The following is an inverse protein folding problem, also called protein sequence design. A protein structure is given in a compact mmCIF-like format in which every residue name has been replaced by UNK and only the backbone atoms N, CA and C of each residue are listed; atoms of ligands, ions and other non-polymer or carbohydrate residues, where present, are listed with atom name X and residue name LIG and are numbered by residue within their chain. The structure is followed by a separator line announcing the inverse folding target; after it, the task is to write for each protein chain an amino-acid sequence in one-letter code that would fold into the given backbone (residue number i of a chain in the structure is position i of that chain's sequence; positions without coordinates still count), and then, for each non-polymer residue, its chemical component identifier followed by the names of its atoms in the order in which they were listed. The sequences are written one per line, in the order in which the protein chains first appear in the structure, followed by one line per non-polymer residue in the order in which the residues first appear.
data_IF_311108056848
#
_entry.id   IF_311108056848
#
_cell.length_a   1.000
_cell.length_b   1.000
_cell.length_c   1.000
_cell.angle_alpha   90.00
_cell.angle_beta   90.00
_cell.angle_gamma   90.00
#
_symmetry.space_group_name_H-M   'P 1'
#
loop_
_entity.id
_entity.type
_entity.pdbx_description
1 polymer ?
#
# COMPACT_ATOMS: atom_id res chain seq x y z
N UNK A 1 -2.73 -3.63 22.13
CA UNK A 1 -2.88 -2.04 22.24
C UNK A 1 -2.36 -1.91 20.59
N UNK A 2 -3.75 -2.29 19.77
CA UNK A 2 -3.43 -1.44 18.03
C UNK A 2 -3.00 -0.25 18.27
N UNK A 3 -1.80 0.16 17.91
CA UNK A 3 -1.12 1.32 17.52
C UNK A 3 -2.65 2.04 16.51
N UNK A 4 -3.34 2.79 16.60
CA UNK A 4 -4.11 3.12 16.02
C UNK A 4 -3.42 4.07 14.73
N UNK A 5 -2.86 3.82 13.17
CA UNK A 5 -2.44 3.83 12.70
C UNK A 5 -3.28 4.82 11.51
N UNK A 6 -2.63 5.91 10.71
CA UNK A 6 -3.48 6.47 10.04
C UNK A 6 -3.87 5.52 9.15
N UNK A 7 -5.46 5.60 8.40
CA UNK A 7 -5.90 5.37 6.97
C UNK A 7 -5.52 6.02 6.30
N UNK A 8 -5.72 5.51 5.16
CA UNK A 8 -5.56 6.30 3.71
C UNK A 8 -6.80 6.04 2.58
N UNK A 9 -7.44 7.06 2.33
CA UNK A 9 -8.35 7.29 1.20
C UNK A 9 -7.74 7.27 -0.02
N UNK A 10 -8.54 6.51 -1.14
CA UNK A 10 -7.90 6.90 -2.17
C UNK A 10 -7.97 7.93 -2.97
N UNK A 11 -7.02 8.34 -3.58
CA UNK A 11 -6.39 10.20 -4.08
C UNK A 11 -6.47 9.97 -5.44
N UNK A 12 -6.31 8.66 -6.16
CA UNK A 12 -6.41 8.52 -7.84
C UNK A 12 -7.54 9.21 -8.28
N UNK A 13 -7.40 8.94 -9.86
CA UNK A 13 -8.56 8.98 -10.54
C UNK A 13 -9.99 8.41 -10.44
N UNK A 14 -10.59 9.84 -10.12
CA UNK A 14 -12.27 9.03 -9.91
C UNK A 14 -12.76 8.05 -10.90
N UNK A 15 -12.42 7.82 -12.30
CA UNK A 15 -13.06 6.94 -13.44
C UNK A 15 -12.32 5.44 -12.65
N UNK A 16 -11.25 5.28 -12.11
CA UNK A 16 -10.99 3.91 -11.51
C UNK A 16 -11.70 3.80 -10.53
N UNK A 17 -12.14 4.33 -9.78
CA UNK A 17 -12.40 3.80 -8.43
C UNK A 17 -14.37 3.55 -9.17
N UNK A 18 -14.90 3.82 -9.56
CA UNK A 18 -16.17 3.87 -10.61
C UNK A 18 -15.86 2.66 -11.29
N UNK A 19 -15.20 2.22 -12.09
CA UNK A 19 -14.71 0.74 -12.40
C UNK A 19 -15.06 -0.31 -11.88
N UNK A 20 -14.18 0.00 -9.89
CA UNK A 20 -14.37 -1.35 -9.00
C UNK A 20 -15.44 -1.66 -8.85
N UNK A 21 -16.83 -1.41 -9.02
CA UNK A 21 -17.87 -1.90 -8.37
C UNK A 21 -18.48 -3.41 -9.55
N UNK A 22 -17.37 -3.68 -10.69
CA UNK A 22 -17.51 -4.97 -11.27
C UNK A 22 -16.06 -5.22 -11.72
N UNK A 23 -15.24 -5.23 -10.28
CA UNK A 23 -13.96 -6.14 -10.45
C UNK A 23 -13.99 -6.48 -9.02
N UNK A 24 -13.79 -8.10 -9.21
CA UNK A 24 -13.58 -8.74 -8.37
C UNK A 24 -12.30 -7.95 -6.86
N UNK A 25 -12.73 -8.11 -5.68
CA UNK A 25 -11.68 -7.58 -4.60
C UNK A 25 -10.56 -8.66 -4.51
N UNK A 26 -9.37 -8.21 -3.53
CA UNK A 26 -7.97 -9.07 -3.41
C UNK A 26 -8.72 -10.12 -2.57
N UNK A 27 -8.32 -11.21 -2.74
CA UNK A 27 -8.27 -12.12 -2.19
C UNK A 27 -7.65 -11.72 -0.79
N UNK A 28 -8.59 -12.03 0.51
CA UNK A 28 -8.12 -12.02 1.74
C UNK A 28 -7.56 -12.84 2.29
N UNK A 29 -6.47 -12.41 3.28
CA UNK A 29 -5.62 -14.15 3.91
C UNK A 29 -5.05 -13.03 5.37
N UNK A 30 -6.33 -13.88 6.36
CA UNK A 30 -6.45 -13.85 7.92
C UNK A 30 -5.29 -14.58 8.44
N UNK A 31 -4.55 -15.69 7.88
CA UNK A 31 -4.22 -16.75 8.19
C UNK A 31 -3.18 -17.45 7.60
N UNK A 32 -2.17 -18.16 8.17
CA UNK A 32 -1.39 -19.19 7.26
C UNK A 32 -1.94 -20.15 6.47
N UNK A 33 -3.24 -20.08 7.02
CA UNK A 33 -3.98 -21.21 6.23
C UNK A 33 -4.46 -20.45 4.80
N UNK A 34 -4.98 -19.36 5.17
CA UNK A 34 -5.92 -18.95 3.75
C UNK A 34 -4.32 -18.63 3.22
N UNK A 35 -3.34 -18.14 3.49
CA UNK A 35 -1.98 -17.86 2.54
C UNK A 35 -1.61 -19.31 2.04
N UNK A 36 -1.76 -20.27 2.43
CA UNK A 36 -1.24 -21.40 2.00
C UNK A 36 -2.07 -21.85 1.19
N UNK A 37 -3.53 -21.55 0.92
CA UNK A 37 -4.65 -22.01 0.20
C UNK A 37 -4.39 -21.55 -0.99
N UNK A 38 -4.12 -19.87 -0.86
CA UNK A 38 -3.95 -19.10 -1.77
C UNK A 38 -2.76 -19.04 -2.31
N UNK A 39 -1.84 -19.52 -2.24
CA UNK A 39 -0.66 -19.32 -3.00
C UNK A 39 -0.60 -20.71 -3.44
N UNK A 40 -0.98 -22.32 -2.76
CA UNK A 40 -1.19 -23.80 -4.02
C UNK A 40 -1.96 -23.51 -4.64
N UNK A 41 -2.61 -22.65 -5.42
CA UNK A 41 -3.61 -22.01 -6.50
C UNK A 41 -2.91 -21.18 -7.58
N UNK A 42 -1.30 -20.36 -7.47
CA UNK A 42 -0.91 -20.29 -8.11
C UNK A 42 0.00 -20.93 -8.87
N UNK A 43 0.28 -20.38 -10.24
CA UNK A 43 1.46 -20.79 -10.97
C UNK A 43 2.92 -20.17 -10.14
N UNK A 44 3.81 -21.06 -10.68
CA UNK A 44 5.18 -20.53 -11.04
C UNK A 44 5.47 -19.56 -11.09
N UNK A 45 5.20 -18.85 -12.39
CA UNK A 45 5.28 -17.71 -13.11
C UNK A 45 4.29 -16.49 -12.69
N UNK A 46 3.25 -16.59 -11.72
CA UNK A 46 2.73 -15.91 -11.10
C UNK A 46 3.29 -15.33 -9.84
N UNK A 47 4.02 -16.78 -9.11
CA UNK A 47 4.87 -16.31 -8.06
C UNK A 47 5.78 -15.51 -8.18
N UNK A 48 6.88 -15.85 -9.60
CA UNK A 48 7.87 -14.99 -10.07
C UNK A 48 7.15 -13.29 -9.82
N UNK A 49 6.22 -13.21 -9.93
CA UNK A 49 6.15 -11.38 -10.12
C UNK A 49 5.22 -11.43 -8.86
N UNK A 50 5.92 -9.79 -8.75
CA UNK A 50 4.84 -8.62 -7.94
C UNK A 50 3.72 -8.77 -7.35
N UNK A 51 2.88 -9.03 -6.31
CA UNK A 51 1.75 -8.88 -6.03
C UNK A 51 1.29 -7.37 -5.68
N UNK A 52 0.29 -7.35 -6.01
CA UNK A 52 -0.91 -6.16 -5.53
C UNK A 52 -0.85 -6.37 -4.15
N UNK A 53 -0.65 -5.97 -3.16
CA UNK A 53 -1.72 -5.81 -1.45
C UNK A 53 -2.03 -4.49 -1.35
N UNK A 54 -3.16 -4.89 -0.35
CA UNK A 54 -3.84 -3.98 0.64
C UNK A 54 -4.11 -4.41 1.77
N UNK A 55 -3.86 -3.47 3.18
CA UNK A 55 -4.25 -4.24 4.44
C UNK A 55 -5.67 -3.05 4.81
N UNK A 56 -6.73 -4.11 4.61
CA UNK A 56 -8.07 -2.98 5.34
C UNK A 56 -7.79 -2.64 6.44
N UNK A 57 -8.74 -1.50 6.88
CA UNK A 57 -9.06 -1.25 7.77
C UNK A 57 -9.73 -2.38 9.26
N UNK A 58 -9.99 -3.40 8.53
CA UNK A 58 -10.13 -4.87 9.37
C UNK A 58 -8.86 -5.30 9.80
N UNK A 59 -7.44 -4.91 9.35
CA UNK A 59 -6.35 -5.30 9.43
C UNK A 59 -6.03 -6.68 8.54
N UNK A 60 -7.04 -7.06 7.86
CA UNK A 60 -6.69 -8.09 7.11
C UNK A 60 -6.04 -7.84 5.42
N UNK A 61 -4.67 -8.86 5.03
CA UNK A 61 -4.24 -8.65 4.13
C UNK A 61 -4.63 -9.11 2.79
N UNK A 62 -4.82 -7.98 1.72
CA UNK A 62 -5.38 -8.67 0.87
C UNK A 62 -4.92 -8.37 -0.51
N UNK A 63 -4.05 -9.63 -1.06
CA UNK A 63 -3.45 -9.76 -2.31
C UNK A 63 -4.27 -10.39 -3.86
N UNK A 64 -3.83 -9.38 -4.87
CA UNK A 64 -4.49 -9.63 -6.09
C UNK A 64 -2.76 -9.46 -7.01
N UNK A 65 -3.26 -10.41 -8.40
CA UNK A 65 -2.05 -10.39 -9.19
C UNK A 65 -1.56 -8.90 -9.52
N UNK A 66 -0.46 -9.12 -10.09
CA UNK A 66 0.50 -7.96 -10.49
C UNK A 66 -0.70 -6.75 -11.76
N UNK A 67 -0.46 -5.75 -11.54
CA UNK A 67 -1.02 -4.30 -12.58
C UNK A 67 -2.35 -4.52 -11.98
N UNK A 68 -3.11 -5.12 -10.90
CA UNK A 68 -4.74 -5.14 -10.34
C UNK A 68 -4.35 -4.00 -9.70
N UNK A 69 -5.10 -2.97 -10.00
CA UNK A 69 -6.05 -1.75 -9.22
C UNK A 69 -5.52 -1.69 -7.51
N UNK A 70 -5.08 -0.98 -6.90
CA UNK A 70 -4.93 -0.83 -5.44
C UNK A 70 -6.75 -0.43 -4.61
N UNK A 71 -7.19 0.42 -5.43
CA UNK A 71 -8.54 0.29 -5.18
C UNK A 71 -9.43 -0.41 -5.59
N UNK A 72 -9.39 -1.70 -6.18
CA UNK A 72 -9.96 -2.85 -6.80
C UNK A 72 -9.63 -3.60 -5.53
N UNK A 73 -8.12 -4.01 -5.13
CA UNK A 73 -8.10 -4.98 -3.87
C UNK A 73 -8.55 -4.80 -2.81
N UNK A 74 -9.13 -3.24 -3.06
CA UNK A 74 -9.17 -2.78 -1.57
C UNK A 74 -10.72 -2.64 -1.54
N UNK A 75 -11.69 -3.27 -2.70
CA UNK A 75 -12.77 -2.62 -3.38
C UNK A 75 -13.52 -1.61 -2.53
N UNK A 76 -12.73 -0.28 -3.50
CA UNK A 76 -12.85 0.74 -2.81
C UNK A 76 -13.00 1.83 -1.47
N UNK A 77 -12.51 0.85 -0.53
CA UNK A 77 -12.20 1.05 0.82
C UNK A 77 -11.42 1.82 1.45
N UNK A 78 -11.44 2.41 2.73
CA UNK A 78 -9.96 2.79 3.25
C UNK A 78 -8.97 1.61 3.25
N UNK A 79 -7.20 2.27 3.22
CA UNK A 79 -6.25 1.00 3.92
C UNK A 79 -5.64 1.44 4.70
N UNK A 80 -5.21 0.84 5.90
CA UNK A 80 -4.10 1.24 6.84
C UNK A 80 -2.27 1.24 6.31
N UNK A 81 -2.52 -0.06 4.76
CA UNK A 81 -1.44 0.16 3.60
C UNK A 81 -1.53 -0.45 2.46
N UNK A 82 -0.65 0.08 1.54
CA UNK A 82 -1.00 -0.48 0.27
C UNK A 82 -0.08 -0.25 -0.74
N UNK A 83 0.72 -1.19 -1.63
CA UNK A 83 1.94 -1.36 -2.26
C UNK A 83 1.89 -2.41 -2.83
N UNK A 84 3.35 -2.79 -3.65
CA UNK A 84 3.95 -4.21 -4.00
C UNK A 84 4.50 -5.55 -2.84
N UNK A 85 4.17 -6.52 -3.08
CA UNK A 85 4.93 -7.68 -2.50
C UNK A 85 5.56 -8.78 -3.36
N UNK A 86 5.95 -8.99 -2.36
CA UNK A 86 6.61 -10.60 -3.30
C UNK A 86 7.36 -11.84 -2.45
N UNK A 87 7.29 -12.84 -2.98
CA UNK A 87 7.52 -14.28 -1.39
C UNK A 87 8.39 -14.88 -2.43
N UNK A 88 8.97 -15.62 -1.63
CA UNK A 88 9.91 -16.74 -1.57
C UNK A 88 9.50 -17.94 -0.76
N UNK A 89 10.13 -19.12 -1.24
CA UNK A 89 10.05 -20.37 -0.20
C UNK A 89 12.01 -20.20 0.33
N UNK A 90 12.09 -19.78 1.42
CA UNK A 90 13.19 -20.26 2.61
C UNK A 90 13.20 -21.23 3.69
N UNK A 91 13.82 -22.67 3.85
CA UNK A 91 14.21 -23.72 3.95
C UNK A 91 12.43 -24.09 4.66
N UNK A 92 11.48 -24.36 3.77
CA UNK A 92 10.42 -25.02 3.81
C UNK A 92 9.07 -23.74 4.15
N UNK A 93 9.33 -22.27 4.65
CA UNK A 93 8.54 -21.40 5.21
C UNK A 93 8.48 -19.95 4.10
N UNK A 94 7.31 -19.62 4.00
CA UNK A 94 7.41 -18.56 3.20
C UNK A 94 7.72 -17.10 3.59
N UNK A 95 8.85 -16.10 2.64
CA UNK A 95 9.19 -15.43 3.55
C UNK A 95 8.44 -14.05 2.05
N UNK A 96 8.75 -13.04 2.98
CA UNK A 96 8.45 -11.86 1.85
C UNK A 96 9.74 -11.20 1.28
N UNK A 97 9.61 -10.98 0.14
CA UNK A 97 11.08 -11.18 -0.86
C UNK A 97 11.76 -9.60 -0.38
N UNK A 98 10.25 -9.17 -1.43
CA UNK A 98 10.45 -7.36 -1.46
C UNK A 98 9.10 -6.81 -1.33
N UNK A 99 8.89 -5.69 -0.40
CA UNK A 99 7.96 -5.08 -0.31
C UNK A 99 8.14 -3.45 -0.12
N UNK A 100 7.20 -2.84 -0.50
CA UNK A 100 6.48 -1.92 -0.60
C UNK A 100 5.72 -1.09 -0.81
N UNK A 101 5.63 0.38 -0.44
CA UNK A 101 4.35 1.56 -0.22
C UNK A 101 4.05 1.85 -1.48
N UNK A 102 4.39 1.25 -2.77
CA UNK A 102 3.73 2.07 -3.86
C UNK A 102 2.55 1.97 -4.41
N UNK A 103 1.57 2.47 -3.94
CA UNK A 103 0.51 2.37 -4.65
C UNK A 103 0.19 4.57 -4.74
N UNK A 104 0.52 4.83 -6.04
CA UNK A 104 -0.17 6.17 -6.39
C UNK A 104 -1.55 6.48 -6.10
N UNK A 105 -2.30 5.49 -6.02
CA UNK A 105 -3.76 5.78 -5.92
C UNK A 105 -3.99 5.86 -4.52
N UNK A 106 -3.36 5.57 -3.43
CA UNK A 106 -3.36 5.53 -2.06
C UNK A 106 -2.75 6.21 -1.13
N UNK A 107 -1.09 6.73 -2.07
CA UNK A 107 0.15 6.46 -1.19
C UNK A 107 0.28 7.19 -0.30
N UNK A 108 0.27 5.53 0.61
CA UNK A 108 0.54 5.16 1.96
C UNK A 108 1.61 6.13 2.52
N UNK A 109 1.83 6.26 3.30
CA UNK A 109 3.39 6.79 4.54
C UNK A 109 4.00 5.63 4.21
N UNK A 110 5.23 5.87 5.06
CA UNK A 110 6.40 4.94 5.44
C UNK A 110 6.07 4.59 7.05
N UNK A 111 5.05 5.49 7.85
CA UNK A 111 4.32 5.19 9.22
C UNK A 111 3.22 4.08 8.71
N UNK A 112 3.02 3.73 7.59
CA UNK A 112 2.11 2.20 7.58
C UNK A 112 2.46 1.12 7.49
N UNK A 113 3.58 1.25 7.84
CA UNK A 113 4.91 -0.38 7.89
C UNK A 113 4.14 -1.18 9.10
N UNK A 114 4.10 -0.41 10.58
CA UNK A 114 3.64 -1.69 11.72
C UNK A 114 2.58 -2.36 10.75
N UNK A 115 1.20 -1.13 10.35
CA UNK A 115 0.07 -2.27 10.33
C UNK A 115 0.16 -3.16 8.75
N UNK A 116 0.97 -3.14 8.11
CA UNK A 116 1.64 -4.16 7.04
C UNK A 116 2.59 -5.03 7.94
N UNK A 117 3.08 -4.80 8.56
CA UNK A 117 4.13 -5.85 9.15
C UNK A 117 3.31 -6.81 10.40
N UNK A 118 2.15 -5.97 11.01
CA UNK A 118 1.33 -7.15 11.57
C UNK A 118 0.22 -7.71 10.80
N UNK A 119 0.06 -7.97 9.70
CA UNK A 119 -1.20 -8.34 8.71
C UNK A 119 0.01 -9.40 8.30
N UNK A 120 1.02 -9.22 7.88
CA UNK A 120 2.13 -10.91 7.33
C UNK A 120 2.32 -11.73 8.84
N UNK A 121 2.51 -10.72 9.72
CA UNK A 121 2.82 -11.84 11.29
C UNK A 121 1.61 -12.68 11.29
N UNK A 122 0.05 -11.78 10.73
CA UNK A 122 -0.95 -13.01 10.81
C UNK A 122 -1.24 -14.15 10.22
N UNK A 123 -0.53 -13.75 8.48
CA UNK A 123 -0.33 -14.62 7.81
C UNK A 123 0.62 -15.64 8.18
N UNK A 124 1.27 -15.86 8.91
CA UNK A 124 2.65 -16.10 9.43
C UNK A 124 3.68 -16.08 8.54
N UNK A 125 3.66 -14.97 7.75
CA UNK A 125 4.68 -14.62 6.87
C UNK A 125 6.21 -14.06 7.07
N UNK A 126 7.20 -14.31 7.24
CA UNK A 126 8.23 -13.92 7.62
C UNK A 126 8.48 -12.69 7.32
N UNK A 127 8.73 -11.78 7.61
CA UNK A 127 9.66 -10.66 6.48
C UNK A 127 10.58 -8.85 7.41
N UNK A 128 10.83 -8.67 6.28
CA UNK A 128 12.17 -7.52 6.66
C UNK A 128 10.96 -6.45 8.01
N UNK A 129 12.16 -6.10 8.91
CA UNK A 129 11.74 -4.52 9.71
C UNK A 129 10.91 -3.97 9.39
N UNK A 130 11.54 -3.37 7.89
CA UNK A 130 10.45 -2.26 7.39
C UNK A 130 10.12 -2.39 6.03
N UNK A 131 9.29 -1.61 5.12
CA UNK A 131 9.71 -1.74 3.59
C UNK A 131 11.02 -1.57 2.94
N UNK A 132 11.34 -2.47 2.04
CA UNK A 132 12.62 -3.03 1.15
C UNK A 132 12.49 -1.81 0.28
N UNK A 133 11.76 -1.36 0.21
CA UNK A 133 11.24 -0.35 -0.70
C UNK A 133 10.49 0.78 -0.70
N UNK A 134 11.13 1.93 0.23
CA UNK A 134 9.78 2.73 0.84
C UNK A 134 9.95 3.90 -0.22
N UNK A 135 8.40 4.78 -0.76
CA UNK A 135 8.15 5.49 -1.49
C UNK A 135 7.56 6.67 -0.24
N UNK A 136 8.11 7.89 -0.37
CA UNK A 136 7.76 9.26 -0.23
C UNK A 136 6.65 10.14 -0.80
N UNK A 137 5.68 9.54 -0.46
CA UNK A 137 4.85 10.63 -1.25
C UNK A 137 4.15 11.86 -0.73
N UNK A 138 4.14 12.54 -1.37
CA UNK A 138 3.76 14.23 -1.09
C UNK A 138 3.02 14.95 -2.11
N UNK A 139 1.91 15.67 -1.40
CA UNK A 139 1.39 16.79 -2.36
C UNK A 139 1.99 17.97 -1.97
N UNK A 140 2.48 18.69 -3.20
CA UNK A 140 2.75 20.12 -3.75
C UNK A 140 1.47 21.29 -3.15
N UNK A 141 2.16 21.69 -2.17
CA UNK A 141 0.77 23.29 -1.87
C UNK A 141 0.58 23.76 -2.98
N UNK A 142 1.52 24.10 -3.61
CA UNK A 142 1.92 25.02 -5.04
C UNK A 142 0.73 24.85 -6.30
N UNK A 143 1.28 23.25 -7.02
CA UNK A 143 0.20 23.25 -8.24
C UNK A 143 -0.29 21.80 -7.41
N UNK A 144 -0.40 21.55 -6.47
CA UNK A 144 -1.27 20.24 -6.02
C UNK A 144 -0.78 18.89 -6.31
N UNK A 145 -0.14 18.68 -7.41
CA UNK A 145 0.47 17.34 -7.85
C UNK A 145 1.14 16.62 -6.70
N UNK A 146 1.07 15.04 -6.98
CA UNK A 146 1.44 14.58 -6.26
C UNK A 146 2.62 14.33 -6.42
N UNK A 147 4.02 13.91 -5.36
CA UNK A 147 5.14 13.72 -5.77
C UNK A 147 5.41 12.77 -5.05
N UNK A 148 7.00 12.31 -5.51
CA UNK A 148 8.09 11.26 -4.77
C UNK A 148 9.00 11.78 -4.80
N UNK A 149 9.46 11.98 -3.52
CA UNK A 149 10.50 12.56 -2.59
C UNK A 149 11.67 11.39 -2.94
N UNK A 150 12.44 12.56 -3.52
CA UNK A 150 13.97 11.36 -4.00
C UNK A 150 14.90 12.09 -3.33
N UNK A 151 15.66 10.74 -2.38
CA UNK A 151 16.91 10.64 -1.55
C UNK A 151 16.42 11.91 -0.85
N UNK A 152 15.82 12.24 0.17
CA UNK A 152 15.01 13.19 1.12
C UNK A 152 15.23 14.43 0.13
N UNK A 153 15.27 14.91 -0.71
CA UNK A 153 14.80 16.05 -1.52
C UNK A 153 13.67 16.44 -1.67
N UNK A 154 13.11 17.70 -0.73
CA UNK A 154 11.62 17.74 -0.26
C UNK A 154 10.91 18.97 -1.64
N UNK A 155 11.65 18.60 -3.03
CA UNK A 155 10.88 19.62 -4.13
C UNK A 155 10.17 18.91 -4.99
N UNK A 156 9.33 19.55 -5.30
CA UNK A 156 8.12 19.53 -6.10
C UNK A 156 8.78 19.61 -7.75
N UNK A 157 8.60 18.16 -8.44
CA UNK A 157 9.72 18.27 -9.94
C UNK A 157 8.82 19.05 -10.86
N UNK A 158 7.72 19.10 -10.57
CA UNK A 158 6.68 19.89 -11.23
C UNK A 158 6.53 21.79 -11.20
N UNK A 159 6.66 21.89 -10.40
CA UNK A 159 7.07 23.47 -10.24
C UNK A 159 8.47 24.18 -9.08
N UNK A 160 9.17 23.03 -8.68
CA UNK A 160 10.20 23.71 -8.10
C UNK A 160 10.02 23.88 -6.31
N UNK A 161 8.73 24.30 -5.86
CA UNK A 161 8.38 24.52 -4.88
C UNK A 161 8.67 23.38 -3.64
N UNK A 162 9.14 23.91 -2.77
CA UNK A 162 9.38 23.24 -1.13
C UNK A 162 7.97 22.32 -1.16
N UNK A 163 8.56 20.91 -0.75
CA UNK A 163 7.39 19.78 -0.39
C UNK A 163 7.24 19.47 1.25
N UNK A 164 6.12 19.44 1.47
CA UNK A 164 5.72 19.33 3.07
C UNK A 164 6.95 18.19 3.67
N UNK A 165 7.53 17.89 4.84
CA UNK A 165 8.11 17.26 5.45
C UNK A 165 6.94 16.11 6.44
N UNK A 166 6.02 16.76 6.45
CA UNK A 166 5.12 15.67 7.00
C UNK A 166 4.32 15.10 5.65
N UNK A 167 3.45 14.07 5.68
CA UNK A 167 2.56 13.56 4.61
C UNK A 167 1.21 14.35 4.62
N UNK A 168 0.93 14.69 3.71
CA UNK A 168 -0.34 15.86 3.42
C UNK A 168 -1.26 15.15 1.89
N UNK A 169 -0.90 13.52 1.99
CA UNK A 169 -1.82 13.58 0.31
C UNK A 169 -2.87 13.67 0.72
N UNK A 170 -4.30 12.95 1.42
CA UNK A 170 -5.29 12.64 1.42
C UNK A 170 -6.18 13.75 2.35
N UNK A 171 -5.28 14.91 3.23
CA UNK A 171 -5.85 16.17 3.15
C UNK A 171 -6.74 17.06 2.82
N UNK A 172 -8.64 16.67 2.93
CA UNK A 172 -9.34 17.49 2.48
C UNK A 172 -8.68 19.37 2.81
N UNK A 173 -8.41 20.22 1.89
CA UNK A 173 -8.54 21.59 1.76
C UNK A 173 -9.05 21.91 3.21
N UNK A 174 -9.56 21.39 4.40
CA UNK A 174 -10.41 22.23 5.66
C UNK A 174 -9.02 21.99 6.43
N UNK A 175 -7.77 21.80 6.40
CA UNK A 175 -7.23 21.60 7.52
C UNK A 175 -6.61 23.67 6.96
N UNK A 176 -7.19 23.91 6.83
CA UNK A 176 -6.52 25.48 6.77
C UNK A 176 -6.06 26.26 8.31
N UNK A 177 -5.73 26.14 8.90
CA UNK A 177 -4.96 26.55 9.84
C UNK A 177 -4.23 27.60 9.33
N UNK A 178 -5.09 28.78 9.26
CA UNK A 178 -5.15 30.00 9.52
C UNK A 178 -4.95 30.64 10.90
N UNK A 179 -4.41 31.75 10.66
CA UNK A 179 -2.65 31.75 11.39
C UNK A 179 -2.41 31.51 12.73
#
# INVERSE_FOLDING_TARGET
MSASGRDYRYVGPHHVIAAVKAADGGATICTAADFADWVAARSAKELDEPFTFVVGTDGALRLAPRRSEHVACASGDRVLGAGEVSFYRDAGRWVVNEVSNQSTGYCPDVASWPAVAQALDQADLDHPDCFTHAVVFRRCPTCQEHNIVREGHFVCVFCDAELPRRWNVDRNADDSDAP
#
